data_IF_441459734203
#
_entry.id   IF_441459734203
#
_cell.length_a   1.000
_cell.length_b   1.000
_cell.length_c   1.000
_cell.angle_alpha   90.00
_cell.angle_beta   90.00
_cell.angle_gamma   90.00
#
_symmetry.space_group_name_H-M   'P 1'
#
loop_
_entity.id
_entity.type
_entity.pdbx_description
1 polymer ?
#
# COMPACT_ATOMS: atom_id res chain seq x y z
N UNK A 1 0.08 -7.40 -22.93
CA UNK A 1 0.17 -6.84 -22.83
C UNK A 1 -0.86 -5.40 -22.92
N UNK A 2 -0.77 -4.22 -21.81
CA UNK A 2 -2.39 -3.45 -22.42
C UNK A 2 -1.31 -1.84 -21.96
N UNK A 3 -2.23 -1.36 -22.69
CA UNK A 3 -1.76 0.47 -23.27
C UNK A 3 -2.65 1.44 -22.85
N UNK A 4 -2.45 2.30 -22.07
CA UNK A 4 -3.43 3.65 -21.97
C UNK A 4 -2.65 4.74 -22.25
N UNK A 5 -3.58 5.87 -22.59
CA UNK A 5 -5.41 5.74 -23.01
C UNK A 5 -5.54 4.76 -24.09
N UNK A 6 -6.57 4.43 -23.90
CA UNK A 6 -7.54 4.02 -25.16
C UNK A 6 -7.78 2.41 -24.61
N UNK A 7 -7.00 1.33 -23.81
CA UNK A 7 -7.81 0.04 -24.08
C UNK A 7 -8.37 -0.08 -22.16
N UNK A 8 -8.98 -0.93 -22.02
CA UNK A 8 -9.64 -1.07 -20.34
C UNK A 8 -8.31 -1.73 -19.83
N UNK A 9 -7.35 -1.43 -19.04
CA UNK A 9 -6.55 -2.32 -18.78
C UNK A 9 -6.75 -1.76 -17.06
N UNK A 10 -7.62 -1.44 -16.38
CA UNK A 10 -7.90 -1.43 -15.08
C UNK A 10 -8.89 -2.72 -15.03
N UNK A 11 -9.60 -3.05 -15.76
CA UNK A 11 -10.69 -4.39 -15.57
C UNK A 11 -9.68 -5.60 -15.99
N UNK A 12 -8.25 -5.39 -17.24
CA UNK A 12 -7.46 -6.43 -17.36
C UNK A 12 -6.83 -6.85 -16.05
N UNK A 13 -6.03 -5.37 -15.31
CA UNK A 13 -5.56 -5.85 -13.36
C UNK A 13 -6.72 -6.71 -12.67
N UNK A 14 -7.63 -6.17 -12.45
CA UNK A 14 -8.31 -6.31 -11.52
C UNK A 14 -8.70 -8.17 -11.95
N UNK A 15 -9.06 -8.42 -13.08
CA UNK A 15 -9.33 -9.56 -12.94
C UNK A 15 -8.11 -10.60 -12.59
N UNK A 16 -6.81 -10.42 -12.79
CA UNK A 16 -5.55 -10.71 -11.90
C UNK A 16 -5.76 -10.76 -10.34
N UNK A 17 -6.69 -10.25 -9.80
CA UNK A 17 -6.45 -9.77 -8.45
C UNK A 17 -7.65 -10.75 -7.74
N UNK A 18 -8.83 -10.91 -8.87
CA UNK A 18 -9.97 -11.40 -9.00
C UNK A 18 -9.51 -12.85 -8.55
N UNK A 19 -8.63 -13.34 -9.70
CA UNK A 19 -8.07 -14.73 -10.15
C UNK A 19 -7.51 -15.38 -8.59
N UNK A 20 -6.11 -14.53 -8.34
CA UNK A 20 -5.64 -14.59 -6.82
C UNK A 20 -6.11 -15.79 -5.86
N UNK A 21 -5.45 -17.10 -5.03
CA UNK A 21 -6.04 -17.28 -4.39
C UNK A 21 -5.34 -17.29 -3.12
N UNK A 22 -4.09 -17.05 -3.28
CA UNK A 22 -3.13 -17.28 -2.01
C UNK A 22 -2.56 -16.06 -1.31
N UNK A 23 -2.16 -15.03 -2.00
CA UNK A 23 -1.45 -13.87 -1.79
C UNK A 23 -1.25 -12.93 -3.44
N UNK A 24 -1.32 -11.76 -2.78
CA UNK A 24 -0.84 -10.32 -3.68
C UNK A 24 -0.22 -9.91 -2.95
N UNK A 25 1.17 -9.49 -3.47
CA UNK A 25 2.14 -8.49 -3.29
C UNK A 25 1.95 -7.09 -3.83
N UNK A 26 1.82 -5.91 -3.41
CA UNK A 26 2.14 -5.00 -4.08
C UNK A 26 3.21 -4.10 -3.91
N UNK A 27 3.83 -3.32 -4.88
CA UNK A 27 4.98 -2.46 -5.00
C UNK A 27 4.22 -1.76 -5.18
N UNK A 28 4.05 -0.33 -4.63
CA UNK A 28 3.28 1.23 -5.49
C UNK A 28 3.84 2.16 -5.23
N UNK A 29 4.42 3.34 -6.07
CA UNK A 29 5.06 4.16 -6.06
C UNK A 29 4.07 5.31 -5.91
N UNK A 30 2.53 5.78 -6.61
CA UNK A 30 1.88 5.73 -5.92
C UNK A 30 0.06 5.14 -6.02
N UNK A 31 -0.21 4.65 -4.73
CA UNK A 31 -1.60 4.21 -4.68
C UNK A 31 -2.83 5.06 -3.93
N UNK A 32 -3.55 5.43 -5.09
CA UNK A 32 -4.40 6.43 -5.21
C UNK A 32 -5.97 6.56 -5.56
N UNK A 33 -5.78 5.13 -6.28
CA UNK A 33 -6.85 4.46 -7.07
C UNK A 33 -7.67 4.04 -6.22
N UNK A 34 -8.82 4.09 -6.09
CA UNK A 34 -9.75 3.23 -4.79
C UNK A 34 -10.27 2.26 -5.44
N UNK A 35 -10.51 1.98 -6.54
CA UNK A 35 -11.70 0.78 -7.11
C UNK A 35 -10.15 -0.27 -7.12
N UNK A 36 -9.12 0.03 -7.54
CA UNK A 36 -7.61 -1.13 -6.87
C UNK A 36 -8.00 -1.09 -5.20
N UNK A 37 -7.81 0.10 -4.59
CA UNK A 37 -7.95 -0.47 -3.01
C UNK A 37 -9.22 -1.53 -2.66
N UNK A 38 -10.54 -0.80 -3.59
CA UNK A 38 -11.37 -1.64 -3.27
C UNK A 38 -11.66 -3.07 -3.90
N UNK A 39 -10.71 -3.58 -5.03
CA UNK A 39 -10.71 -4.73 -4.86
C UNK A 39 -9.47 -5.76 -4.49
N UNK A 40 -8.34 -5.14 -3.70
CA UNK A 40 -7.79 -6.10 -3.27
C UNK A 40 -8.39 -5.85 -1.45
N UNK A 41 -9.41 -5.38 -1.24
CA UNK A 41 -10.29 -5.65 -0.01
C UNK A 41 -11.21 -6.56 -0.07
N UNK A 42 -11.44 -6.81 -1.53
CA UNK A 42 -12.45 -8.05 -2.25
C UNK A 42 -11.77 -9.13 -2.14
N UNK A 43 -10.22 -9.11 -2.32
CA UNK A 43 -8.98 -10.52 -2.46
C UNK A 43 -8.95 -10.81 -1.30
N UNK A 44 -8.59 -9.91 -0.01
CA UNK A 44 -8.61 -9.82 1.61
C UNK A 44 -10.35 -10.78 1.73
N UNK A 45 -11.35 -10.65 1.92
CA UNK A 45 -12.34 -10.81 1.85
C UNK A 45 -12.53 -12.45 1.58
N UNK A 46 -11.86 -12.74 0.16
CA UNK A 46 -12.24 -13.92 -0.08
C UNK A 46 -10.64 -14.95 0.52
N UNK A 47 -10.17 -14.75 1.83
CA UNK A 47 -9.22 -15.65 2.40
C UNK A 47 -7.70 -14.96 1.69
N UNK A 48 -7.20 -14.01 0.53
CA UNK A 48 -6.41 -13.59 -0.06
C UNK A 48 -5.69 -13.06 0.92
N UNK A 49 -4.06 -13.39 1.21
CA UNK A 49 -3.36 -12.57 1.70
C UNK A 49 -2.68 -11.19 1.25
N UNK A 50 -2.75 -9.65 1.53
CA UNK A 50 -2.39 -9.32 0.74
C UNK A 50 -1.23 -8.22 1.62
N UNK A 51 0.15 -7.57 1.08
CA UNK A 51 1.03 -6.89 1.38
C UNK A 51 0.78 -5.74 0.54
N UNK A 52 1.28 -4.83 0.93
CA UNK A 52 1.07 -3.86 0.42
C UNK A 52 2.76 -2.91 0.74
N UNK A 53 3.88 -2.54 -0.27
CA UNK A 53 4.88 -1.81 0.03
C UNK A 53 4.66 -0.74 -0.65
N UNK A 54 4.29 0.65 0.08
CA UNK A 54 4.24 2.12 -0.43
C UNK A 54 5.42 2.62 -0.86
N UNK A 55 5.69 3.70 -1.28
CA UNK A 55 6.86 4.84 -1.44
C UNK A 55 6.47 5.62 -0.08
N UNK A 56 7.05 6.32 0.57
CA UNK A 56 7.15 7.27 1.63
C UNK A 56 6.55 8.81 0.99
N UNK A 57 6.23 8.86 -0.18
CA UNK A 57 5.60 10.36 -0.85
C UNK A 57 4.05 10.05 -0.63
N UNK A 58 3.86 8.67 -1.28
CA UNK A 58 2.45 8.00 -1.19
C UNK A 58 1.84 8.68 -0.11
N UNK A 59 2.52 7.42 0.93
CA UNK A 59 2.09 7.81 2.36
C UNK A 59 1.90 9.45 2.76
N UNK A 60 2.47 10.08 2.69
CA UNK A 60 2.52 11.80 2.61
C UNK A 60 1.47 12.17 2.10
N UNK A 61 0.56 11.73 1.30
CA UNK A 61 -0.31 12.82 0.32
C UNK A 61 -1.26 12.07 1.38
N UNK A 62 -2.52 13.49 1.03
CA UNK A 62 -3.71 12.72 1.53
C UNK A 62 -4.92 11.39 1.13
N UNK A 63 -4.63 11.98 -0.26
CA UNK A 63 -5.27 10.31 -0.99
C UNK A 63 -4.62 8.89 -0.55
N UNK A 64 -3.42 9.00 -0.92
CA UNK A 64 -2.48 7.90 -0.10
C UNK A 64 -2.93 6.81 0.73
N UNK A 65 -2.76 8.42 1.87
CA UNK A 65 -3.08 8.18 3.26
C UNK A 65 -4.12 7.59 3.29
N UNK A 66 -5.17 7.97 2.52
CA UNK A 66 -6.77 7.64 3.13
C UNK A 66 -7.09 6.01 2.37
N UNK A 67 -6.06 5.30 1.32
CA UNK A 67 -6.52 4.00 0.80
C UNK A 67 -5.38 3.01 1.48
N UNK A 68 -4.66 3.56 1.96
CA UNK A 68 -3.51 2.48 3.12
C UNK A 68 -4.52 2.24 4.44
N UNK A 69 -5.41 3.38 4.93
CA UNK A 69 -6.07 3.66 5.99
C UNK A 69 -7.00 2.63 5.73
N UNK A 70 -7.62 2.33 4.71
CA UNK A 70 -8.72 1.63 4.36
C UNK A 70 -8.50 0.19 4.65
N UNK A 71 -6.90 -0.27 4.29
CA UNK A 71 -6.90 -1.55 4.52
C UNK A 71 -5.72 -1.87 5.08
N UNK A 72 -5.78 -0.80 6.75
CA UNK A 72 -4.44 -0.80 7.55
C UNK A 72 -5.42 -2.30 8.43
N UNK A 73 -6.24 -2.56 8.94
CA UNK A 73 -6.64 -3.65 9.84
C UNK A 73 -6.69 -4.93 9.01
N UNK A 74 -6.79 -5.23 7.69
CA UNK A 74 -6.98 -6.15 7.19
C UNK A 74 -5.47 -6.41 6.25
N UNK A 75 -4.76 -5.70 5.77
CA UNK A 75 -3.42 -6.04 4.82
C UNK A 75 -2.48 -5.70 5.35
N UNK A 76 -0.92 -6.71 5.69
CA UNK A 76 0.06 -6.41 5.74
C UNK A 76 0.62 -4.87 5.03
N UNK A 77 0.71 -3.54 6.06
CA UNK A 77 1.84 -2.59 4.88
C UNK A 77 2.56 -2.21 5.46
N UNK A 78 3.29 -1.77 4.62
CA UNK A 78 4.96 -0.52 4.90
C UNK A 78 5.15 -0.18 3.82
N UNK A 79 5.60 1.01 5.24
CA UNK A 79 6.46 1.85 3.79
C UNK A 79 7.92 1.76 3.93
N UNK A 80 8.30 2.23 2.71
CA UNK A 80 9.69 1.88 1.96
C UNK A 80 10.71 3.28 2.26
N UNK A 81 11.43 3.42 2.91
CA UNK A 81 12.07 4.84 3.23
C UNK A 81 13.27 4.58 3.30
N UNK A 82 14.00 3.10 3.12
CA UNK A 82 15.55 3.23 3.16
C UNK A 82 16.32 3.43 1.46
N UNK A 83 15.29 4.06 0.77
CA UNK A 83 15.49 4.23 -0.54
C UNK A 83 15.21 5.88 -0.58
N UNK A 84 15.47 6.58 -1.81
CA UNK A 84 14.97 8.17 -2.29
C UNK A 84 13.59 8.10 -2.52
N UNK A 85 13.49 6.78 -3.24
CA UNK A 85 11.83 6.89 -3.82
C UNK A 85 12.07 5.24 -4.39
N UNK A 86 11.10 4.56 -3.39
CA UNK A 86 10.63 3.04 -4.09
C UNK A 86 9.43 3.50 -5.52
N UNK A 87 10.03 3.72 -6.67
CA UNK A 87 9.57 3.62 -7.68
C UNK A 87 8.85 2.55 -8.64
N UNK A 88 8.82 1.63 -7.98
CA UNK A 88 8.10 0.31 -8.69
C UNK A 88 6.63 0.65 -8.79
N UNK A 89 6.44 -0.18 -9.82
CA UNK A 89 4.54 -0.33 -9.79
C UNK A 89 4.53 -2.10 -10.18
N UNK A 90 4.26 -2.64 -9.56
CA UNK A 90 4.72 -4.25 -8.99
C UNK A 90 3.20 -4.59 -8.96
N UNK A 91 3.28 -5.99 -8.96
CA UNK A 91 1.83 -6.33 -8.22
C UNK A 91 2.80 -8.14 -8.55
N UNK A 92 2.78 -8.82 -7.84
CA UNK A 92 2.96 -10.62 -7.96
C UNK A 92 1.58 -11.06 -7.14
N UNK A 93 1.35 -12.11 -8.10
CA UNK A 93 0.04 -13.04 -8.04
C UNK A 93 0.23 -14.19 -7.45
N UNK A 94 0.32 -15.13 -6.12
CA UNK A 94 0.51 -16.65 -6.27
C UNK A 94 1.48 -16.96 -6.81
N UNK A 95 2.84 -16.14 -6.76
CA UNK A 95 4.74 -16.69 -7.44
C UNK A 95 4.19 -17.51 -8.53
N UNK A 96 3.14 -17.17 -9.34
CA UNK A 96 2.93 -17.58 -10.76
C UNK A 96 2.73 -16.42 -11.86
N UNK A 97 1.94 -15.22 -11.35
CA UNK A 97 1.83 -14.03 -12.43
C UNK A 97 2.60 -13.19 -11.44
N UNK A 98 3.07 -11.90 -12.55
CA UNK A 98 3.31 -10.41 -12.15
C UNK A 98 2.93 -9.51 -13.36
N UNK A 99 2.34 -8.42 -12.94
CA UNK A 99 2.04 -7.53 -13.76
C UNK A 99 2.81 -6.27 -13.31
N UNK A 100 3.93 -5.45 -14.12
CA UNK A 100 4.30 -4.32 -13.96
C UNK A 100 4.53 -3.62 -15.36
N UNK A 101 4.74 -2.28 -15.45
CA UNK A 101 4.86 -1.24 -16.60
C UNK A 101 5.07 0.29 -15.89
N UNK A 102 4.75 0.80 -16.53
CA UNK A 102 4.74 2.51 -16.02
C UNK A 102 3.52 2.99 -15.25
N UNK A 103 2.76 2.09 -15.59
CA UNK A 103 1.27 2.74 -14.93
C UNK A 103 1.29 3.05 -13.39
N UNK A 104 0.82 3.51 -12.73
CA UNK A 104 0.64 4.44 -11.33
C UNK A 104 -0.72 3.61 -10.68
N UNK A 105 -0.89 3.47 -9.71
CA UNK A 105 -2.36 2.82 -9.09
C UNK A 105 -3.14 4.57 -8.90
N UNK A 106 -3.18 4.82 -9.62
CA UNK A 106 -3.91 6.26 -9.58
C UNK A 106 -4.88 6.76 -10.90
N UNK A 107 -6.04 7.69 -10.88
CA UNK A 107 -6.83 8.16 -12.00
C UNK A 107 -5.93 8.13 -13.18
N UNK A 108 -4.59 9.23 -12.96
CA UNK A 108 -3.63 9.51 -13.98
C UNK A 108 -3.79 8.67 -14.72
N UNK A 109 -2.94 7.10 -14.13
CA UNK A 109 -2.26 6.11 -14.51
C UNK A 109 -3.08 5.78 -15.45
N UNK A 110 -4.44 5.15 -15.14
CA UNK A 110 -5.02 4.15 -15.60
C UNK A 110 -5.82 5.05 -16.80
N UNK A 111 -6.30 6.30 -16.95
CA UNK A 111 -7.36 6.78 -18.12
C UNK A 111 -7.05 8.26 -18.41
N UNK A 112 -5.67 8.49 -18.53
CA UNK A 112 -4.76 9.96 -18.43
C UNK A 112 -3.66 9.89 -19.35
N UNK A 113 -2.88 9.55 -18.72
CA UNK A 113 -1.46 9.42 -19.18
C UNK A 113 -1.24 8.50 -20.67
N UNK A 114 -0.24 8.85 -20.71
CA UNK A 114 0.10 7.64 -21.69
C UNK A 114 1.34 6.55 -21.00
N UNK A 115 0.50 5.49 -20.72
CA UNK A 115 1.43 4.19 -19.64
C UNK A 115 1.66 3.10 -20.40
N UNK A 116 1.97 2.08 -19.89
CA UNK A 116 2.00 0.90 -20.03
C UNK A 116 1.93 -0.35 -18.82
N UNK A 117 0.97 -1.48 -19.40
CA UNK A 117 1.49 -2.93 -18.47
C UNK A 117 1.57 -3.81 -19.18
N UNK A 118 2.40 -4.91 -18.55
CA UNK A 118 2.74 -6.27 -18.87
C UNK A 118 2.34 -7.31 -17.96
N UNK A 119 1.21 -7.93 -18.18
CA UNK A 119 0.75 -9.44 -17.70
C UNK A 119 2.06 -10.71 -17.89
N UNK A 120 3.36 -11.05 -16.90
CA UNK A 120 3.98 -12.07 -17.20
C UNK A 120 3.28 -13.18 -16.30
N UNK A 121 3.04 -14.48 -17.04
CA UNK A 121 2.51 -15.49 -16.69
C UNK A 121 3.73 -16.37 -16.65
N UNK A 122 4.30 -16.54 -15.86
CA UNK A 122 5.60 -17.32 -15.49
C UNK A 122 6.25 -17.37 -14.12
N UNK A 123 6.02 -18.93 -13.66
CA UNK A 123 6.96 -18.71 -12.45
C UNK A 123 7.76 -18.58 -11.92
N UNK A 124 8.94 -18.70 -12.77
CA UNK A 124 10.19 -18.35 -12.22
C UNK A 124 10.27 -16.42 -12.57
N UNK A 125 9.96 -16.04 -13.48
CA UNK A 125 10.04 -14.37 -13.10
C UNK A 125 9.23 -14.08 -11.73
N UNK A 126 7.69 -14.76 -11.72
CA UNK A 126 7.37 -14.21 -10.16
C UNK A 126 7.91 -14.40 -9.28
N UNK A 127 8.86 -15.90 -9.09
CA UNK A 127 9.81 -16.03 -8.20
C UNK A 127 10.51 -15.21 -8.14
N UNK A 128 11.34 -13.94 -8.81
CA UNK A 128 12.49 -13.38 -8.62
C UNK A 128 12.02 -12.11 -8.42
N UNK A 129 10.36 -11.90 -8.81
CA UNK A 129 9.73 -10.48 -8.35
C UNK A 129 9.84 -10.78 -6.71
N UNK A 130 9.06 -11.95 -6.55
CA UNK A 130 8.82 -12.31 -5.19
C UNK A 130 9.82 -12.12 -4.23
N UNK A 131 11.18 -12.61 -4.86
CA UNK A 131 12.62 -12.62 -4.02
C UNK A 131 13.02 -10.52 -3.83
N UNK A 132 12.73 -10.41 -5.09
CA UNK A 132 12.98 -8.60 -5.15
C UNK A 132 12.29 -7.78 -3.90
N UNK A 133 10.83 -8.53 -3.75
CA UNK A 133 9.48 -7.69 -3.08
C UNK A 133 10.07 -7.97 -1.71
N UNK A 134 10.27 -9.46 -1.32
CA UNK A 134 10.97 -9.26 0.39
C UNK A 134 12.51 -8.95 0.59
N UNK A 135 13.25 -8.54 -0.30
CA UNK A 135 14.43 -7.68 0.09
C UNK A 135 14.07 -6.24 0.57
N UNK A 136 12.98 -5.42 -0.36
CA UNK A 136 12.95 -4.15 -0.35
C UNK A 136 11.66 -4.27 1.47
N UNK A 137 10.69 -5.00 1.62
CA UNK A 137 10.09 -5.65 2.57
C UNK A 137 10.43 -5.19 3.75
N UNK A 138 11.54 -5.88 3.82
CA UNK A 138 12.19 -6.22 5.33
C UNK A 138 13.15 -5.01 5.15
N UNK A 139 13.50 -4.10 4.39
CA UNK A 139 14.30 -2.73 4.47
C UNK A 139 12.93 -1.64 5.60
N UNK A 140 12.05 -2.01 5.05
CA UNK A 140 10.49 -0.74 5.13
C UNK A 140 10.11 -0.88 6.26
N UNK A 141 9.80 0.09 6.82
CA UNK A 141 9.20 0.46 7.73
C UNK A 141 7.32 0.36 7.86
N UNK A 142 7.16 -0.82 9.62
CA UNK A 142 5.67 -0.94 9.15
C UNK A 142 4.60 0.20 8.99
N UNK A 143 4.03 0.61 7.95
CA UNK A 143 2.90 1.92 8.63
C UNK A 143 2.00 1.42 9.93
N UNK A 144 1.75 2.91 10.42
CA UNK A 144 1.13 3.19 11.62
C UNK A 144 0.03 4.09 11.23
N UNK A 145 -1.54 3.97 10.93
CA UNK A 145 -1.88 4.42 11.17
C UNK A 145 -2.70 5.70 12.10
N UNK A 146 -2.46 6.84 11.51
CA UNK A 146 -2.50 8.45 12.00
C UNK A 146 -0.87 8.49 12.59
N UNK A 147 0.09 7.71 11.92
CA UNK A 147 1.37 8.57 12.88
C UNK A 147 1.90 9.06 11.08
N UNK A 148 3.13 9.62 11.37
CA UNK A 148 3.94 10.25 10.46
C UNK A 148 4.39 8.99 9.50
N UNK A 149 4.66 8.90 8.05
CA UNK A 149 5.56 7.50 7.55
C UNK A 149 6.91 7.38 7.94
N UNK A 150 7.89 6.34 7.67
CA UNK A 150 8.98 5.88 8.35
C UNK A 150 8.95 6.51 9.67
N UNK A 151 8.19 5.70 10.45
CA UNK A 151 9.76 5.84 12.12
C UNK A 151 10.28 5.21 12.16
N UNK A 152 11.73 5.74 12.44
CA UNK A 152 12.98 5.01 12.16
C UNK A 152 13.10 4.04 13.73
N UNK A 153 12.59 4.09 14.55
CA UNK A 153 12.99 2.98 15.72
C UNK A 153 11.52 2.45 16.45
N UNK A 154 11.49 1.55 17.20
CA UNK A 154 11.03 1.06 18.47
C UNK A 154 10.91 2.42 19.29
N UNK A 155 11.99 2.56 19.36
CA UNK A 155 11.97 4.14 20.67
C UNK A 155 11.48 5.30 20.22
N UNK A 156 11.83 5.70 18.95
CA UNK A 156 11.00 6.78 18.16
C UNK A 156 9.82 6.19 18.69
N UNK A 157 8.75 5.25 17.88
CA UNK A 157 7.72 4.79 17.83
C UNK A 157 6.87 5.23 19.83
N UNK A 158 8.00 4.45 21.17
CA UNK A 158 7.15 4.34 21.97
C UNK A 158 7.37 5.68 22.90
N UNK A 159 8.13 6.85 21.89
CA UNK A 159 8.28 8.28 22.36
C UNK A 159 7.34 8.71 21.69
N UNK A 160 6.48 8.29 20.73
CA UNK A 160 5.09 9.21 20.19
C UNK A 160 4.16 8.67 20.83
N UNK A 161 3.84 6.99 21.50
CA UNK A 161 2.84 6.67 21.88
C UNK A 161 2.63 7.15 23.16
N UNK A 162 3.70 7.44 23.78
CA UNK A 162 3.86 7.86 24.74
C UNK A 162 3.35 9.19 25.28
N UNK A 163 4.09 10.02 24.34
CA UNK A 163 3.78 11.29 24.32
C UNK A 163 1.88 11.74 23.76
N UNK A 164 1.21 10.57 23.21
CA UNK A 164 0.49 10.75 22.49
C UNK A 164 -1.32 10.34 23.75
N UNK A 165 -0.54 8.76 24.69
CA UNK A 165 -1.32 8.90 25.75
C UNK A 165 -1.24 10.11 26.91
N UNK A 166 -0.10 10.42 26.96
CA UNK A 166 0.22 11.61 28.15
C UNK A 166 -0.92 13.20 27.98
N UNK A 167 -1.26 13.21 26.88
CA UNK A 167 -1.81 14.79 26.03
C UNK A 167 -3.54 14.31 26.45
N UNK A 168 -4.11 13.13 25.90
CA UNK A 168 -4.96 12.69 26.45
C UNK A 168 -5.59 12.54 27.64
N UNK A 169 -4.15 11.86 28.43
CA UNK A 169 -4.36 12.03 29.84
C UNK A 169 -5.16 13.62 30.48
N UNK A 170 -4.08 14.36 30.03
CA UNK A 170 -4.14 15.92 30.00
C UNK A 170 -5.40 16.44 29.71
N UNK A 171 -5.84 16.47 28.55
CA UNK A 171 -6.79 16.31 28.07
C UNK A 171 -8.24 15.89 28.78
N UNK A 172 -8.00 15.05 29.15
CA UNK A 172 -9.05 14.15 29.77
C UNK A 172 -9.26 14.85 31.55
N UNK A 173 -8.24 15.03 32.15
CA UNK A 173 -8.19 15.71 33.62
C UNK A 173 -8.40 17.43 32.94
N UNK A 174 -8.44 18.24 31.86
CA UNK A 174 -8.68 19.35 32.03
C UNK A 174 -10.36 19.35 31.73
N UNK A 175 -11.10 18.04 31.11
CA UNK A 175 -12.48 18.16 31.02
C UNK A 175 -13.11 17.68 32.39
N UNK A 176 -12.67 17.23 33.47
CA UNK A 176 -13.02 16.99 34.70
C UNK A 176 -12.83 18.17 35.75
N UNK A 177 -11.81 18.58 35.35
CA UNK A 177 -11.32 20.35 35.87
C UNK A 177 -12.50 21.52 35.12
N UNK A 178 -13.70 21.52 34.04
CA UNK A 178 -14.18 22.27 34.31
C UNK A 178 -15.86 21.96 34.27
N UNK A 179 -16.17 20.77 35.35
CA UNK A 179 -17.31 20.60 35.78
C UNK A 179 -17.97 21.64 37.50
N UNK A 180 -18.22 22.54 36.53
CA UNK A 180 -18.61 23.43 37.66
C UNK A 180 -19.98 24.44 36.10
N UNK A 181 -21.02 24.48 36.37
CA UNK A 181 -22.30 24.83 35.87
C UNK A 181 -22.62 24.27 34.46
#
# INVERSE_FOLDING_TARGET
PCFMPGQNCINVYMNEVAKSRRYVWVMAYSFTLDDFTMELMAAIKRGVKVRLLSDRTNAATKAGRRNLDLLYDYAEIRIDCSVPIQHSKVTVFDNSTVITGSVNFSHQGFYKNSENMVIIRDTATAVAYSSFYDKRWNLASPYIQGLKPCIRSSKELHRILKNAYSKIHRLGNFRHARGDW
#
